data_IF_356534407792
#
_entry.id   IF_356534407792
#
_cell.length_a   1.000
_cell.length_b   1.000
_cell.length_c   1.000
_cell.angle_alpha   90.00
_cell.angle_beta   90.00
_cell.angle_gamma   90.00
#
_symmetry.space_group_name_H-M   'P 1'
#
loop_
_entity.id
_entity.type
_entity.pdbx_description
1 polymer ?
#
# COMPACT_ATOMS: atom_id res chain seq x y z
N UNK A 1 -19.32 -15.04 -5.32
CA UNK A 1 -18.34 -15.22 -6.35
C UNK A 1 -17.18 -13.89 -6.40
N UNK A 2 -18.13 -13.46 -7.01
CA UNK A 2 -17.67 -12.04 -6.94
C UNK A 2 -16.56 -11.16 -5.83
N UNK A 3 -17.20 -11.11 -5.09
CA UNK A 3 -16.47 -10.73 -3.87
C UNK A 3 -15.19 -11.12 -3.56
N UNK A 4 -14.96 -12.74 -3.70
CA UNK A 4 -13.78 -13.30 -3.08
C UNK A 4 -12.63 -12.70 -3.86
N UNK A 5 -13.59 -12.41 -5.65
CA UNK A 5 -12.57 -12.61 -6.16
C UNK A 5 -12.03 -10.81 -6.50
N UNK A 6 -12.61 -10.04 -5.94
CA UNK A 6 -12.20 -8.46 -5.31
C UNK A 6 -11.70 -8.50 -4.23
N UNK A 7 -11.73 -9.50 -3.05
CA UNK A 7 -10.57 -9.78 -2.00
C UNK A 7 -9.25 -9.87 -2.68
N UNK A 8 -8.83 -11.23 -4.01
CA UNK A 8 -8.02 -11.28 -4.41
C UNK A 8 -7.00 -10.44 -5.21
N UNK A 9 -7.57 -9.54 -5.85
CA UNK A 9 -7.42 -8.94 -7.05
C UNK A 9 -6.52 -7.50 -6.42
N UNK A 10 -7.90 -7.04 -5.42
CA UNK A 10 -7.25 -5.83 -4.36
C UNK A 10 -6.08 -6.51 -3.28
N UNK A 11 -5.57 -7.38 -3.12
CA UNK A 11 -4.60 -7.97 -2.77
C UNK A 11 -3.21 -7.37 -3.30
N UNK A 12 -3.04 -8.44 -4.02
CA UNK A 12 -2.07 -8.42 -5.04
C UNK A 12 -2.26 -7.12 -6.05
N UNK A 13 -3.24 -6.01 -6.00
CA UNK A 13 -3.03 -4.71 -6.51
C UNK A 13 -2.06 -3.88 -5.84
N UNK A 14 -2.75 -3.99 -4.12
CA UNK A 14 -1.97 -3.20 -3.41
C UNK A 14 -0.16 -3.77 -2.38
N UNK A 15 -0.13 -4.92 -3.05
CA UNK A 15 1.37 -5.00 -3.18
C UNK A 15 1.96 -4.72 -4.56
N UNK A 16 1.46 -4.93 -5.64
CA UNK A 16 2.15 -4.31 -6.93
C UNK A 16 2.22 -2.61 -6.96
N UNK A 17 1.15 -2.18 -6.23
CA UNK A 17 1.32 -0.51 -6.02
C UNK A 17 2.54 -0.38 -5.33
N UNK A 18 2.50 -0.69 -4.42
CA UNK A 18 3.30 -1.18 -3.45
C UNK A 18 4.75 -0.83 -3.10
N UNK A 19 4.91 -2.25 -4.38
CA UNK A 19 6.41 -2.32 -4.73
C UNK A 19 6.89 -1.45 -5.69
N UNK A 20 6.27 -0.75 -6.76
CA UNK A 20 6.19 0.30 -6.93
C UNK A 20 6.42 1.74 -6.71
N UNK A 21 5.87 1.91 -5.99
CA UNK A 21 6.11 3.60 -4.86
C UNK A 21 7.24 3.27 -4.36
N UNK A 22 7.56 2.07 -3.58
CA UNK A 22 8.73 1.82 -2.84
C UNK A 22 9.91 2.63 -4.08
N UNK A 23 9.70 1.60 -5.03
CA UNK A 23 10.90 2.02 -6.34
C UNK A 23 11.21 3.62 -6.59
N UNK A 24 9.73 4.18 -6.82
CA UNK A 24 10.08 5.70 -6.79
C UNK A 24 10.78 6.62 -5.68
N UNK A 25 11.16 5.85 -4.76
CA UNK A 25 12.22 6.51 -3.18
C UNK A 25 13.33 6.77 -3.94
N UNK A 26 13.56 5.71 -4.59
CA UNK A 26 15.34 5.95 -5.36
C UNK A 26 15.94 7.43 -6.07
N UNK A 27 14.59 7.82 -7.21
CA UNK A 27 15.39 9.00 -7.46
C UNK A 27 14.21 10.34 -6.61
N UNK A 28 14.50 11.03 -5.75
CA UNK A 28 14.13 12.38 -5.42
C UNK A 28 13.05 12.98 -6.70
N UNK A 29 13.60 12.95 -8.26
CA UNK A 29 12.42 13.46 -8.75
C UNK A 29 11.00 12.75 -8.86
N UNK A 30 11.26 11.55 -8.35
CA UNK A 30 9.84 10.38 -8.52
C UNK A 30 8.92 9.95 -7.32
N UNK A 31 9.53 10.69 -6.31
CA UNK A 31 8.82 10.59 -5.15
C UNK A 31 7.58 11.60 -5.23
N UNK A 32 7.17 12.51 -5.84
CA UNK A 32 5.69 13.09 -6.13
C UNK A 32 4.79 12.16 -6.39
N UNK A 33 5.29 10.96 -7.51
CA UNK A 33 4.52 10.14 -8.12
C UNK A 33 4.45 9.00 -6.93
N UNK A 34 5.69 9.20 -6.08
CA UNK A 34 5.41 7.97 -5.50
C UNK A 34 4.20 8.14 -3.82
N UNK A 35 3.62 9.21 -3.99
CA UNK A 35 2.84 9.77 -2.74
C UNK A 35 1.10 9.29 -3.16
N UNK A 36 1.62 9.45 -4.60
CA UNK A 36 -0.19 9.39 -5.42
C UNK A 36 0.20 8.19 -5.38
N UNK A 37 1.22 6.81 -5.70
CA UNK A 37 0.86 5.14 -5.96
C UNK A 37 0.90 5.05 -4.27
N UNK A 38 1.56 5.91 -3.03
CA UNK A 38 1.41 5.42 -2.19
C UNK A 38 -0.42 5.59 -1.29
N UNK A 39 -1.10 6.72 -1.89
CA UNK A 39 -2.36 6.96 -1.49
C UNK A 39 -3.05 5.40 -2.22
N UNK A 40 -3.10 5.48 -3.88
CA UNK A 40 -3.92 4.29 -4.31
C UNK A 40 -3.29 3.00 -4.01
N UNK A 41 -2.25 2.56 -3.19
CA UNK A 41 -2.03 1.39 -2.44
C UNK A 41 -2.26 1.18 -1.11
N UNK A 42 -2.71 2.19 -0.76
CA UNK A 42 -3.26 1.92 0.71
C UNK A 42 -4.94 1.97 0.74
N UNK A 43 -5.36 3.00 -0.29
CA UNK A 43 -6.91 2.45 -0.83
C UNK A 43 -7.14 0.74 -0.86
N UNK A 44 -6.41 0.48 -2.24
CA UNK A 44 -6.60 -1.28 -2.49
C UNK A 44 -6.40 -2.18 -1.18
N UNK A 45 -5.27 -1.74 -0.18
CA UNK A 45 -5.12 -2.36 0.65
C UNK A 45 -6.24 -2.27 1.69
N UNK A 46 -6.49 -1.54 2.08
CA UNK A 46 -7.90 -1.02 3.43
C UNK A 46 -9.10 -2.09 3.07
N UNK A 47 -9.48 -2.03 1.20
CA UNK A 47 -10.16 -2.74 0.25
C UNK A 47 -10.41 -4.11 0.31
N UNK A 48 -9.12 -4.34 0.72
CA UNK A 48 -9.07 -5.86 0.91
C UNK A 48 -8.71 -6.18 2.46
N UNK A 49 -7.89 -5.54 3.24
CA UNK A 49 -8.36 -6.21 5.21
C UNK A 49 -9.93 -5.29 5.47
N UNK A 50 -10.93 -4.80 4.54
CA UNK A 50 -11.90 -4.75 5.19
C UNK A 50 -13.22 -5.75 4.67
N UNK A 51 -12.33 -6.41 3.06
CA UNK A 51 -12.97 -7.34 3.00
C UNK A 51 -12.90 -8.55 3.34
N UNK A 52 -11.48 -8.71 4.00
CA UNK A 52 -11.30 -9.90 4.96
C UNK A 52 -11.82 -10.02 5.92
N UNK A 53 -11.88 -8.87 6.80
CA UNK A 53 -12.85 -8.49 8.24
C UNK A 53 -14.11 -8.87 8.42
N UNK A 54 -14.99 -8.59 7.14
CA UNK A 54 -16.27 -8.68 6.34
C UNK A 54 -16.89 -9.78 6.42
N UNK A 55 -16.30 -10.55 5.46
CA UNK A 55 -16.28 -11.67 5.45
C UNK A 55 -15.82 -13.07 5.68
N UNK A 56 -14.45 -12.54 6.52
CA UNK A 56 -13.98 -14.08 6.79
C UNK A 56 -13.27 -14.88 6.15
N UNK A 57 -12.76 -14.32 4.64
CA UNK A 57 -12.39 -14.98 3.76
C UNK A 57 -11.31 -15.80 3.80
N UNK A 58 -10.10 -15.51 5.13
CA UNK A 58 -9.19 -16.22 4.79
C UNK A 58 -9.66 -16.18 6.21
N UNK A 59 -9.65 -17.77 6.38
CA UNK A 59 -8.69 -18.71 7.34
C UNK A 59 -6.91 -17.89 7.67
N UNK A 60 -6.65 -17.40 7.19
CA UNK A 60 -5.39 -17.12 7.57
C UNK A 60 -5.37 -15.54 8.30
N UNK A 61 -4.43 -15.53 9.56
CA UNK A 61 -4.65 -14.28 9.70
C UNK A 61 -4.12 -13.46 9.55
N UNK A 62 -3.48 -12.91 7.73
CA UNK A 62 -2.79 -12.20 7.54
C UNK A 62 -3.08 -12.06 5.94
N UNK A 63 -4.00 -10.91 5.97
CA UNK A 63 -4.37 -10.38 4.25
C UNK A 63 -3.39 -9.91 3.58
N UNK A 64 -3.10 -9.99 2.75
CA UNK A 64 -2.14 -9.55 1.86
C UNK A 64 -1.82 -8.28 1.74
N UNK A 65 -3.32 -7.57 2.12
CA UNK A 65 -3.80 -6.17 1.85
C UNK A 65 -2.37 -5.28 2.84
N UNK A 66 -1.77 -6.14 4.31
CA UNK A 66 -1.50 -5.03 5.35
C UNK A 66 0.09 -5.66 4.51
N UNK A 67 0.28 -6.15 3.88
CA UNK A 67 1.94 -6.34 3.19
C UNK A 67 2.06 -4.88 2.03
N UNK A 68 0.74 -4.87 1.57
CA UNK A 68 0.58 -3.87 0.70
C UNK A 68 0.82 -2.44 1.56
N UNK A 69 -0.08 -2.39 2.19
CA UNK A 69 -0.07 -1.08 3.03
C UNK A 69 1.32 -0.99 4.18
N UNK A 70 2.13 -1.78 3.87
CA UNK A 70 3.65 -1.34 4.58
C UNK A 70 4.40 -1.08 3.59
N UNK A 71 4.51 -1.57 2.47
CA UNK A 71 5.17 -0.67 1.46
C UNK A 71 4.65 0.26 1.04
N UNK A 72 3.48 0.57 0.46
CA UNK A 72 2.90 1.58 0.66
C UNK A 72 3.34 2.50 1.50
N UNK A 73 3.93 2.59 2.68
CA UNK A 73 3.99 3.72 3.85
C UNK A 73 5.22 4.18 3.92
N UNK A 74 6.27 3.49 3.41
CA UNK A 74 7.49 3.44 2.81
C UNK A 74 8.16 4.86 2.36
N UNK A 75 7.16 5.46 1.54
CA UNK A 75 7.95 6.91 0.60
C UNK A 75 7.28 7.86 1.61
N UNK A 76 6.22 7.81 2.13
CA UNK A 76 5.79 8.61 2.63
C UNK A 76 6.43 9.16 4.41
N UNK A 77 7.15 7.53 4.88
CA UNK A 77 7.79 7.61 6.12
C UNK A 77 9.21 8.58 5.21
N UNK A 78 9.88 7.80 4.53
CA UNK A 78 10.87 8.65 4.17
C UNK A 78 10.44 10.17 3.34
N UNK A 79 9.62 10.89 3.18
CA UNK A 79 9.34 12.36 2.71
C UNK A 79 9.09 12.84 4.36
N UNK A 80 8.53 12.30 5.19
CA UNK A 80 8.79 12.42 6.65
C UNK A 80 9.89 12.77 6.88
N UNK A 81 10.68 11.90 7.13
CA UNK A 81 11.99 11.85 7.38
C UNK A 81 12.96 12.98 6.61
N UNK A 82 12.83 13.19 5.29
CA UNK A 82 13.54 14.39 4.28
C UNK A 82 13.22 15.66 5.21
N UNK A 83 11.98 15.81 5.61
CA UNK A 83 11.22 17.05 5.89
C UNK A 83 11.50 17.30 7.15
N UNK A 84 11.42 16.32 8.34
CA UNK A 84 12.57 16.52 9.80
C UNK A 84 13.98 17.01 9.58
N UNK A 85 14.63 16.17 8.69
CA UNK A 85 15.80 16.74 8.31
C UNK A 85 16.18 17.90 7.72
N UNK A 86 15.28 18.62 6.91
CA UNK A 86 16.08 19.73 6.30
C UNK A 86 14.77 21.35 6.83
N UNK A 87 14.01 20.64 7.45
CA UNK A 87 13.38 21.94 8.58
C UNK A 87 13.61 22.52 9.11
N UNK A 88 15.38 21.94 10.09
CA UNK A 88 16.80 22.95 10.65
C UNK A 88 17.43 23.66 9.83
#
# INVERSE_FOLDING_TARGET
>A
MYTRLLYIVSGWLSVIIGLACTLSIYQVRYVYYGVGLAILGFLFAGINIFLNQKFEFDEVKWPKGYIGMLLSSIPILFLLFVILKYRH
#
